data_IF_148082040703
#
_entry.id   IF_148082040703
#
_cell.length_a   1.000
_cell.length_b   1.000
_cell.length_c   1.000
_cell.angle_alpha   90.00
_cell.angle_beta   90.00
_cell.angle_gamma   90.00
#
_symmetry.space_group_name_H-M   'P 1'
#
loop_
_entity.id
_entity.type
_entity.pdbx_description
1 polymer ?
#
# COMPACT_ATOMS: atom_id res chain seq x y z
N UNK A 1 3.94 10.69 -11.64
CA UNK A 1 3.36 10.92 -10.51
C UNK A 1 4.07 12.80 -10.22
N UNK A 2 5.45 12.91 -11.09
CA UNK A 2 5.88 14.60 -11.14
C UNK A 2 4.66 15.02 -12.03
N UNK A 3 4.33 14.34 -13.36
CA UNK A 3 3.26 15.24 -13.90
C UNK A 3 1.85 15.24 -13.31
N UNK A 4 1.81 14.93 -12.31
CA UNK A 4 0.47 15.61 -10.92
C UNK A 4 1.23 15.76 -10.13
N UNK A 5 1.87 16.21 -10.39
CA UNK A 5 2.36 17.90 -9.54
C UNK A 5 3.25 17.44 -7.70
N UNK A 6 3.42 15.93 -8.36
CA UNK A 6 4.28 15.52 -6.61
C UNK A 6 5.86 16.25 -7.13
N UNK A 7 6.01 16.70 -5.73
CA UNK A 7 7.48 16.85 -5.70
C UNK A 7 8.59 15.39 -5.14
N UNK A 8 9.55 15.06 -6.17
CA UNK A 8 10.26 13.68 -5.94
C UNK A 8 11.33 14.15 -4.98
N UNK A 9 11.26 13.45 -3.86
CA UNK A 9 11.76 13.74 -2.54
C UNK A 9 12.89 12.24 -2.75
N UNK A 10 14.37 12.43 -2.56
CA UNK A 10 15.73 11.34 -2.66
C UNK A 10 15.06 10.47 -1.56
N UNK A 11 15.63 9.15 -1.95
CA UNK A 11 15.64 8.18 -0.95
C UNK A 11 16.52 8.74 0.57
N UNK A 12 15.86 8.53 1.78
CA UNK A 12 16.26 8.56 3.04
C UNK A 12 17.46 7.34 3.15
N UNK A 13 18.45 7.51 3.98
CA UNK A 13 19.16 7.07 4.48
C UNK A 13 18.11 5.29 5.21
N UNK A 14 19.00 4.24 4.74
CA UNK A 14 18.70 3.04 5.37
C UNK A 14 18.85 2.65 6.91
N UNK A 15 19.63 3.83 7.91
CA UNK A 15 19.82 4.19 9.15
C UNK A 15 18.91 5.25 9.54
N UNK A 16 17.83 5.01 10.36
CA UNK A 16 17.04 6.05 11.10
C UNK A 16 17.46 7.29 11.47
N UNK A 17 17.31 8.44 10.96
CA UNK A 17 17.59 9.52 11.61
C UNK A 17 16.24 9.71 12.52
N UNK A 18 16.76 10.10 14.24
CA UNK A 18 15.55 10.49 15.46
C UNK A 18 13.95 9.75 15.45
N UNK A 19 14.02 8.54 14.95
CA UNK A 19 13.32 7.27 15.14
C UNK A 19 14.16 6.11 15.61
N UNK A 20 13.54 6.31 16.96
CA UNK A 20 14.54 4.76 18.06
C UNK A 20 12.75 4.30 17.81
N UNK A 21 12.11 3.31 17.24
CA UNK A 21 11.48 2.89 17.06
C UNK A 21 11.61 1.54 15.58
N UNK A 22 12.78 2.03 14.86
CA UNK A 22 13.09 1.65 13.97
C UNK A 22 14.61 0.82 14.28
N UNK A 23 15.21 0.41 13.66
CA UNK A 23 16.87 0.23 13.65
C UNK A 23 17.07 0.01 11.97
N UNK A 24 16.05 -0.35 10.90
CA UNK A 24 16.42 -0.01 9.59
C UNK A 24 15.02 0.81 8.97
N UNK A 25 15.43 1.39 7.98
CA UNK A 25 14.54 1.82 7.19
C UNK A 25 13.76 0.52 6.61
N UNK A 26 12.63 0.77 6.82
CA UNK A 26 11.80 -0.97 6.12
C UNK A 26 10.71 -0.81 5.15
N UNK A 27 10.02 0.66 5.05
CA UNK A 27 8.74 1.24 4.37
C UNK A 27 9.81 2.41 3.59
N UNK A 28 8.43 3.01 2.64
CA UNK A 28 8.34 4.03 1.98
C UNK A 28 8.22 5.64 3.01
N UNK A 29 7.15 5.01 4.14
CA UNK A 29 6.07 6.09 4.93
C UNK A 29 7.41 6.72 5.77
N UNK A 30 8.02 5.38 6.88
CA UNK A 30 8.72 5.36 7.94
C UNK A 30 9.68 6.68 7.66
N UNK A 31 10.49 7.13 6.67
CA UNK A 31 10.83 8.32 6.60
C UNK A 31 9.89 10.09 6.98
N UNK A 32 8.98 9.53 6.65
CA UNK A 32 7.93 10.39 6.27
C UNK A 32 6.65 10.43 7.25
N UNK A 33 7.13 9.58 8.29
CA UNK A 33 6.13 9.53 9.76
C UNK A 33 5.65 10.88 10.51
N UNK A 34 6.97 12.13 10.45
CA UNK A 34 6.85 13.20 11.15
C UNK A 34 5.78 14.38 10.39
N UNK A 35 5.60 14.01 9.30
CA UNK A 35 4.60 14.60 8.38
C UNK A 35 3.45 14.50 8.60
N UNK A 36 3.22 12.73 8.45
CA UNK A 36 1.65 12.36 8.67
C UNK A 36 1.27 12.45 10.44
N UNK A 37 2.01 12.77 11.64
CA UNK A 37 1.91 13.05 12.58
C UNK A 37 1.32 14.74 13.33
N UNK A 38 2.28 15.58 12.03
CA UNK A 38 1.88 17.20 11.99
C UNK A 38 2.84 17.44 12.52
N UNK A 39 4.18 16.95 13.26
CA UNK A 39 5.29 17.13 14.22
C UNK A 39 5.87 18.44 13.14
N UNK A 40 6.01 18.50 11.98
CA UNK A 40 7.48 18.82 10.68
C UNK A 40 6.01 19.27 9.49
N UNK A 41 5.99 19.93 8.60
CA UNK A 41 5.32 20.46 8.06
C UNK A 41 6.20 20.34 6.43
N UNK A 42 5.65 19.03 5.83
CA UNK A 42 6.29 18.48 4.75
C UNK A 42 6.72 19.33 3.75
N UNK A 43 7.66 19.34 2.83
CA UNK A 43 7.97 20.41 2.06
C UNK A 43 6.96 20.27 0.48
N UNK A 44 5.67 19.34 0.38
CA UNK A 44 4.88 19.84 0.16
C UNK A 44 3.62 18.92 -0.24
N UNK A 45 2.64 19.31 -0.58
CA UNK A 45 1.27 18.70 -0.18
C UNK A 45 1.38 17.34 -0.83
N UNK A 46 2.09 17.23 -2.25
CA UNK A 46 2.22 15.91 -3.00
C UNK A 46 3.83 15.63 -3.11
N UNK A 47 3.67 14.08 -2.38
CA UNK A 47 5.74 13.80 -2.63
C UNK A 47 5.53 12.36 -3.15
N UNK A 48 6.65 12.37 -4.15
CA UNK A 48 7.02 10.79 -4.58
C UNK A 48 8.00 10.40 -3.98
N UNK A 49 8.50 9.42 -3.57
CA UNK A 49 9.85 8.61 -3.14
C UNK A 49 9.95 7.13 -4.07
N UNK A 50 11.56 7.05 -4.54
CA UNK A 50 11.86 5.90 -4.71
C UNK A 50 12.46 5.48 -2.98
N UNK A 51 12.17 4.74 -2.12
CA UNK A 51 13.07 4.81 -0.73
C UNK A 51 13.69 2.99 -1.03
N UNK A 52 15.27 3.07 -0.53
CA UNK A 52 15.61 2.08 -0.29
C UNK A 52 15.21 1.20 0.98
N UNK A 53 14.79 0.32 1.12
CA UNK A 53 14.20 -0.81 2.46
C UNK A 53 14.78 -1.95 2.55
N UNK A 54 14.80 -2.31 3.66
CA UNK A 54 15.21 -3.61 4.09
C UNK A 54 14.24 -4.59 5.23
N UNK A 55 13.82 -4.97 5.32
CA UNK A 55 13.29 -6.10 5.56
C UNK A 55 13.69 -7.64 5.98
N UNK A 56 14.05 -7.97 7.38
CA UNK A 56 14.63 -9.20 7.37
C UNK A 56 13.41 -10.61 7.92
N UNK A 57 12.38 -10.12 8.23
CA UNK A 57 11.31 -10.86 8.91
C UNK A 57 10.92 -11.89 7.88
N UNK A 58 11.31 -11.50 6.43
CA UNK A 58 10.67 -12.43 5.43
C UNK A 58 12.01 -13.00 5.08
N UNK A 59 13.02 -13.52 5.69
CA UNK A 59 14.49 -13.96 5.26
C UNK A 59 14.13 -15.18 4.50
N UNK A 60 13.25 -15.93 5.63
CA UNK A 60 13.52 -17.48 5.03
C UNK A 60 12.48 -17.73 3.99
N UNK A 61 11.63 -17.02 3.63
CA UNK A 61 10.73 -17.24 2.27
C UNK A 61 11.32 -16.65 0.86
N UNK A 62 13.01 -15.90 1.16
CA UNK A 62 13.74 -15.33 0.23
C UNK A 62 14.18 -16.53 -1.30
N UNK A 63 14.21 -16.21 -1.76
CA UNK A 63 14.66 -17.43 -2.70
C UNK A 63 13.49 -19.06 -3.02
N UNK A 64 12.41 -19.05 -1.97
CA UNK A 64 11.37 -19.83 -1.85
C UNK A 64 9.96 -18.98 -2.93
N UNK A 65 9.75 -18.33 -2.35
CA UNK A 65 8.36 -17.40 -2.95
C UNK A 65 8.92 -16.46 -3.84
N UNK A 66 7.92 -16.29 -5.09
CA UNK A 66 8.60 -15.33 -6.19
C UNK A 66 8.50 -13.11 -5.38
N UNK A 67 7.96 -13.28 -4.31
CA UNK A 67 7.87 -11.96 -3.65
C UNK A 67 8.41 -11.78 -2.79
N UNK A 68 9.20 -12.04 -2.13
CA UNK A 68 10.28 -12.06 -1.17
C UNK A 68 11.54 -11.49 -1.30
N UNK A 69 12.17 -10.22 -0.37
CA UNK A 69 13.32 -9.99 -0.95
C UNK A 69 13.96 -9.37 0.60
N UNK A 70 15.57 -9.18 0.50
CA UNK A 70 15.84 -8.53 1.96
C UNK A 70 15.79 -6.56 1.49
N UNK A 71 16.22 -6.80 0.60
CA UNK A 71 16.94 -5.73 0.15
C UNK A 71 16.03 -4.87 -1.02
N UNK A 72 15.20 -3.73 -1.25
CA UNK A 72 14.43 -3.03 -2.19
C UNK A 72 13.83 -1.53 -2.05
N UNK A 73 13.57 -1.35 -3.82
CA UNK A 73 13.18 0.01 -3.51
C UNK A 73 11.66 -0.31 -3.42
N UNK A 74 10.83 0.49 -2.28
CA UNK A 74 9.60 0.97 -2.52
C UNK A 74 9.50 2.18 -3.27
N UNK A 75 8.34 1.96 -4.00
CA UNK A 75 7.92 3.74 -5.02
C UNK A 75 6.72 3.86 -4.22
N UNK A 76 6.47 5.28 -3.64
CA UNK A 76 5.64 5.66 -2.71
C UNK A 76 5.43 7.10 -2.92
N UNK A 77 4.16 7.17 -2.96
CA UNK A 77 3.22 8.40 -3.48
C UNK A 77 2.36 9.09 -2.20
N UNK A 78 2.52 10.31 -1.55
CA UNK A 78 1.93 10.51 -0.46
C UNK A 78 1.17 11.87 -0.52
N UNK A 79 -0.10 11.88 -0.08
CA UNK A 79 -0.80 13.67 0.22
C UNK A 79 -0.53 14.00 1.25
N UNK A 80 -0.56 14.96 1.30
CA UNK A 80 -0.27 15.38 2.87
C UNK A 80 -1.51 16.45 3.17
N UNK A 81 -2.67 15.91 3.43
CA UNK A 81 -3.93 17.09 3.12
C UNK A 81 -4.18 17.18 1.53
N UNK A 82 -4.07 17.08 0.73
CA UNK A 82 -4.86 17.03 -0.56
C UNK A 82 -5.42 16.33 -1.44
N UNK A 83 -4.95 15.23 -2.09
CA UNK A 83 -5.81 14.07 -2.68
C UNK A 83 -6.36 12.94 -1.41
N UNK A 84 -7.03 12.47 -1.93
CA UNK A 84 -7.05 11.20 -1.04
C UNK A 84 -7.84 9.21 -1.75
N UNK A 85 -8.69 8.98 -1.48
CA UNK A 85 -8.98 7.56 -1.89
C UNK A 85 -8.86 7.67 -3.60
N UNK A 86 -10.10 8.44 -4.07
CA UNK A 86 -10.34 8.66 -5.71
C UNK A 86 -9.51 8.79 -6.43
N UNK A 87 -8.47 9.60 -5.92
CA UNK A 87 -6.90 9.94 -7.17
C UNK A 87 -6.03 9.27 -6.84
N UNK A 88 -6.10 8.62 -5.56
CA UNK A 88 -5.12 7.66 -4.96
C UNK A 88 -5.41 6.83 -6.13
N UNK A 89 -6.61 5.82 -5.90
CA UNK A 89 -6.71 4.68 -6.40
C UNK A 89 -6.57 4.74 -7.94
N UNK A 90 -7.47 6.20 -8.50
CA UNK A 90 -7.74 6.05 -10.16
C UNK A 90 -6.07 5.93 -10.50
N UNK A 91 -5.34 7.16 -9.80
CA UNK A 91 -3.83 7.55 -10.51
C UNK A 91 -2.78 5.85 -10.16
N UNK A 92 -3.29 4.54 -9.32
CA UNK A 92 -2.60 3.81 -9.26
C UNK A 92 -3.32 2.67 -10.41
N UNK A 93 -4.18 2.71 -10.80
CA UNK A 93 -4.66 1.90 -11.71
C UNK A 93 -4.36 2.44 -13.47
N UNK A 94 -4.24 3.57 -13.53
CA UNK A 94 -3.45 4.16 -14.87
C UNK A 94 -2.69 3.76 -14.90
N UNK A 95 -1.17 3.80 -13.93
CA UNK A 95 -0.10 3.47 -13.70
C UNK A 95 -0.22 2.50 -14.01
N UNK A 96 -0.69 0.97 -13.38
CA UNK A 96 -0.93 -0.28 -14.21
C UNK A 96 -1.05 -0.23 -15.39
N UNK A 97 -2.06 0.31 -15.72
CA UNK A 97 -2.87 -0.16 -17.40
C UNK A 97 -2.21 0.57 -18.14
N UNK A 98 -2.05 1.60 -17.91
CA UNK A 98 -1.09 3.10 -19.35
C UNK A 98 0.01 3.09 -19.04
N UNK A 99 0.67 2.73 -17.94
CA UNK A 99 2.09 3.04 -18.29
C UNK A 99 3.29 1.74 -18.10
N UNK A 100 2.34 0.58 -17.38
CA UNK A 100 2.68 -0.52 -17.37
C UNK A 100 2.47 -1.99 -18.24
N UNK A 101 1.13 -1.29 -19.19
CA UNK A 101 0.74 -1.96 -20.09
C UNK A 101 0.13 -3.11 -19.46
N UNK A 102 -0.06 -3.53 -18.12
CA UNK A 102 -0.54 -4.64 -17.47
C UNK A 102 -2.17 -4.69 -18.39
N UNK A 103 -1.83 -5.94 -18.32
CA UNK A 103 -3.68 -6.19 -18.62
C UNK A 103 -4.90 -6.16 -17.35
N UNK A 104 -5.63 -5.56 -17.69
CA UNK A 104 -6.64 -5.21 -16.80
C UNK A 104 -7.85 -5.95 -16.42
N UNK A 105 -7.76 -7.18 -17.15
CA UNK A 105 -8.96 -8.14 -16.75
C UNK A 105 -7.26 -9.26 -15.85
N UNK A 106 -6.36 -8.80 -15.73
CA UNK A 106 -5.80 -9.90 -14.41
C UNK A 106 -5.06 -8.78 -13.71
N UNK A 107 -6.20 -7.96 -13.13
CA UNK A 107 -5.57 -7.25 -11.94
C UNK A 107 -7.12 -7.16 -10.99
N UNK A 108 -6.48 -7.32 -10.07
CA UNK A 108 -7.44 -7.55 -8.63
C UNK A 108 -7.32 -6.64 -7.77
N UNK A 109 -8.06 -6.79 -6.98
CA UNK A 109 -8.45 -5.21 -5.75
C UNK A 109 -8.84 -5.81 -4.66
N UNK A 110 -7.96 -5.79 -3.46
CA UNK A 110 -8.62 -6.16 -1.98
C UNK A 110 -8.82 -4.55 -1.28
N UNK A 111 -9.97 -4.70 -0.32
CA UNK A 111 -10.51 -3.50 -0.19
C UNK A 111 -10.73 -3.66 1.84
N UNK A 112 -10.16 -2.92 3.02
CA UNK A 112 -11.00 -3.36 4.11
C UNK A 112 -12.43 -3.78 4.28
N UNK A 113 -12.79 -4.82 4.80
CA UNK A 113 -14.09 -5.39 4.92
C UNK A 113 -15.03 -4.24 4.91
N UNK A 114 -14.96 -3.24 6.14
CA UNK A 114 -16.00 -2.06 6.08
C UNK A 114 -15.84 -1.12 5.04
N UNK A 115 -14.93 -0.89 4.28
CA UNK A 115 -14.30 0.56 3.92
C UNK A 115 -15.49 -0.43 2.11
N UNK A 116 -16.82 0.52 2.43
CA UNK A 116 -17.69 0.83 0.83
C UNK A 116 -17.69 1.55 0.30
N UNK A 117 -16.34 3.00 0.32
CA UNK A 117 -16.54 4.09 0.10
C UNK A 117 -15.46 3.67 -1.12
N UNK A 118 -14.14 2.57 -0.61
CA UNK A 118 -13.46 2.14 -1.39
C UNK A 118 -14.03 1.14 -2.72
N UNK A 119 -14.77 0.00 -2.16
CA UNK A 119 -15.65 -0.72 -3.43
C UNK A 119 -16.08 0.35 -4.58
N UNK A 120 -17.36 1.46 -3.98
CA UNK A 120 -17.74 2.01 -5.22
C UNK A 120 -16.91 2.69 -5.83
N UNK A 121 -15.33 3.22 -5.38
CA UNK A 121 -14.43 4.19 -6.45
C UNK A 121 -14.12 2.77 -7.37
N UNK A 122 -13.88 1.71 -6.72
CA UNK A 122 -13.37 0.54 -7.55
C UNK A 122 -14.37 0.11 -8.75
N UNK A 123 -15.59 0.03 -8.44
CA UNK A 123 -16.32 0.03 -9.35
C UNK A 123 -16.76 1.02 -10.10
N UNK A 124 -17.00 2.12 -9.75
CA UNK A 124 -16.55 3.55 -10.92
C UNK A 124 -15.31 3.57 -11.92
N UNK A 125 -14.21 3.22 -11.38
CA UNK A 125 -13.16 2.98 -11.87
C UNK A 125 -13.35 1.48 -12.87
N UNK A 126 -14.16 0.96 -13.19
CA UNK A 126 -14.67 0.02 -14.32
C UNK A 126 -13.94 -1.53 -13.61
N UNK A 127 -13.53 -1.54 -12.47
CA UNK A 127 -13.23 -3.07 -11.38
C UNK A 127 -14.46 -3.60 -11.34
N UNK A 128 -15.03 -5.03 -12.00
CA UNK A 128 -15.99 -5.93 -12.04
C UNK A 128 -15.70 -6.32 -10.48
N UNK A 129 -16.97 -6.50 -9.83
CA UNK A 129 -17.08 -7.03 -8.50
C UNK A 129 -16.48 -7.91 -8.13
N UNK A 130 -17.01 -8.89 -9.09
CA UNK A 130 -16.14 -10.60 -8.52
C UNK A 130 -14.31 -10.34 -8.34
N UNK A 131 -13.53 -9.21 -8.89
CA UNK A 131 -12.25 -9.36 -8.90
C UNK A 131 -11.86 -7.69 -7.80
N UNK A 132 -13.05 -7.63 -6.77
CA UNK A 132 -12.81 -6.82 -5.81
C UNK A 132 -12.87 -7.81 -4.34
N UNK A 133 -12.20 -7.97 -3.85
CA UNK A 133 -12.15 -9.10 -2.68
C UNK A 133 -11.75 -8.22 -0.97
N UNK A 134 -13.07 -7.96 -0.09
CA UNK A 134 -12.82 -7.73 0.94
C UNK A 134 -11.79 -8.66 1.97
N UNK A 135 -11.45 -7.79 2.16
CA UNK A 135 -10.41 -8.93 3.95
C UNK A 135 -10.53 -7.88 4.86
N UNK A 136 -9.97 -8.42 6.39
CA UNK A 136 -10.63 -8.42 7.18
C UNK A 136 -9.58 -7.29 7.25
N UNK A 137 -8.84 -7.23 8.97
CA UNK A 137 -8.06 -5.80 9.64
C UNK A 137 -6.63 -6.41 9.43
N UNK A 138 -6.23 -7.66 9.30
CA UNK A 138 -4.98 -8.28 9.65
C UNK A 138 -4.55 -7.87 7.86
N UNK A 139 -5.07 -7.86 7.41
CA UNK A 139 -4.45 -7.68 5.67
C UNK A 139 -5.37 -6.39 4.75
N UNK A 140 -5.96 -5.85 5.19
CA UNK A 140 -6.51 -4.61 4.49
C UNK A 140 -6.61 -3.49 5.56
N UNK A 141 -5.66 -3.44 6.52
CA UNK A 141 -6.02 -2.45 7.85
C UNK A 141 -4.78 -1.84 8.62
N UNK A 142 -4.31 -0.95 8.11
CA UNK A 142 -3.16 -0.23 8.45
C UNK A 142 -2.83 0.60 9.92
N UNK A 143 -2.22 0.14 10.43
CA UNK A 143 -1.73 0.70 12.33
C UNK A 143 -0.30 0.31 12.73
N UNK A 144 0.25 1.45 13.71
CA UNK A 144 1.40 1.38 14.45
C UNK A 144 1.27 1.59 15.34
N UNK A 145 1.06 1.04 16.16
CA UNK A 145 0.76 1.39 17.80
C UNK A 145 0.06 2.13 17.85
N UNK A 146 0.09 3.58 18.89
CA UNK A 146 -1.31 4.86 18.81
C UNK A 146 -0.57 5.71 17.71
N UNK A 147 -1.90 6.71 17.47
CA UNK A 147 -1.50 7.76 16.32
C UNK A 147 -2.22 7.25 15.10
N UNK A 148 -1.88 7.67 13.87
CA UNK A 148 -2.25 7.61 12.59
C UNK A 148 -2.47 6.06 11.97
N UNK A 149 -4.22 5.40 11.29
CA UNK A 149 -4.24 4.66 10.77
C UNK A 149 -5.25 4.47 10.08
N UNK A 150 -5.48 3.60 9.32
CA UNK A 150 -6.56 3.44 8.82
C UNK A 150 -6.30 2.38 7.29
N UNK A 151 -7.67 2.05 6.86
CA UNK A 151 -7.92 1.12 5.72
C UNK A 151 -6.76 1.32 5.03
N UNK A 152 -6.59 -0.16 4.24
CA UNK A 152 -5.97 -0.42 2.96
C UNK A 152 -6.83 -0.63 1.57
N UNK A 153 -6.13 -0.48 0.10
CA UNK A 153 -6.10 -1.57 -0.72
C UNK A 153 -5.35 -1.51 -1.51
N UNK A 154 -5.37 -2.59 -1.75
CA UNK A 154 -4.45 -3.59 -2.65
C UNK A 154 -4.54 -4.19 -4.03
N UNK A 155 -3.63 -3.61 -4.99
CA UNK A 155 -3.76 -3.83 -6.40
C UNK A 155 -3.01 -5.08 -6.42
N UNK A 156 -3.64 -6.54 -7.19
CA UNK A 156 -2.74 -7.78 -7.00
C UNK A 156 -2.70 -8.10 -8.76
N UNK A 157 -2.17 -8.10 -9.60
CA UNK A 157 -1.92 -8.92 -10.47
C UNK A 157 -2.00 -10.85 -10.59
N UNK A 158 -3.19 -11.38 -11.05
CA UNK A 158 -3.04 -12.34 -11.33
C UNK A 158 -1.85 -13.27 -12.31
N UNK A 159 -1.22 -13.83 -11.90
CA UNK A 159 0.04 -14.58 -12.35
C UNK A 159 -0.32 -15.85 -13.42
N UNK A 160 -1.66 -16.13 -13.08
CA UNK A 160 -2.31 -17.61 -13.93
C UNK A 160 -2.70 -18.73 -12.84
N UNK A 161 -3.29 -19.62 -13.19
CA UNK A 161 -3.99 -20.93 -12.60
C UNK A 161 -2.46 -21.55 -12.10
N UNK A 162 -1.48 -21.61 -13.24
CA UNK A 162 -0.33 -22.58 -13.08
C UNK A 162 0.45 -21.95 -11.87
N UNK A 163 0.19 -21.05 -11.10
CA UNK A 163 1.07 -20.60 -10.36
C UNK A 163 0.26 -20.61 -8.89
N UNK A 164 -1.61 -20.94 -8.99
CA UNK A 164 -2.17 -21.38 -8.19
C UNK A 164 -1.94 -22.36 -6.96
N UNK A 165 -2.73 -22.78 -6.09
CA UNK A 165 -2.79 -23.51 -5.10
C UNK A 165 -3.67 -25.06 -5.16
N UNK A 166 -4.47 -24.51 -6.72
CA UNK A 166 -5.52 -25.21 -7.10
C UNK A 166 -6.67 -25.46 -6.39
N UNK A 167 -6.97 -24.65 -5.58
CA UNK A 167 -8.47 -24.51 -4.76
C UNK A 167 -9.04 -23.37 -5.67
N UNK A 168 -10.44 -23.98 -5.86
CA UNK A 168 -11.83 -23.43 -6.68
C UNK A 168 -12.07 -21.93 -6.00
N UNK A 169 -11.59 -21.70 -4.67
CA UNK A 169 -11.98 -20.42 -4.35
C UNK A 169 -10.62 -19.61 -3.80
N UNK A 170 -9.74 -19.87 -4.82
CA UNK A 170 -8.25 -19.47 -5.03
C UNK A 170 -8.42 -17.95 -5.15
N UNK A 171 -8.11 -16.79 -4.58
CA UNK A 171 -8.42 -15.45 -4.42
C UNK A 171 -7.32 -14.40 -3.70
N UNK A 172 -6.92 -13.24 -4.07
CA UNK A 172 -6.12 -12.36 -3.36
C UNK A 172 -6.06 -12.28 -1.30
N UNK A 173 -5.14 -12.95 -0.95
CA UNK A 173 -5.48 -13.22 0.41
C UNK A 173 -5.06 -14.34 0.34
N UNK A 174 -5.05 -15.29 -0.67
CA UNK A 174 -4.36 -16.80 -0.29
C UNK A 174 -2.72 -16.65 -0.69
N UNK A 175 -2.20 -17.63 0.38
CA UNK A 175 -0.95 -17.74 0.56
C UNK A 175 -0.19 -18.40 -0.78
N UNK A 176 -0.70 -18.40 -1.96
CA UNK A 176 0.34 -19.24 -2.98
C UNK A 176 0.48 -17.89 -3.81
N UNK A 177 1.49 -18.33 -4.89
CA UNK A 177 2.49 -17.83 -5.60
C UNK A 177 1.55 -16.94 -6.77
N UNK A 178 -0.19 -17.34 -6.91
CA UNK A 178 -1.12 -16.67 -8.43
C UNK A 178 -1.42 -14.90 -7.77
N UNK A 179 -1.41 -15.01 -6.85
CA UNK A 179 -1.73 -13.37 -6.93
C UNK A 179 -0.86 -12.65 -6.25
N UNK A 180 0.07 -11.64 -7.21
CA UNK A 180 1.38 -11.03 -6.77
C UNK A 180 0.82 -10.03 -6.49
N UNK A 181 0.71 -9.28 -4.87
CA UNK A 181 0.36 -8.22 -4.54
C UNK A 181 1.41 -6.63 -5.72
N UNK A 182 1.23 -5.86 -6.04
CA UNK A 182 1.99 -4.99 -6.59
C UNK A 182 1.35 -3.69 -5.84
N UNK A 183 1.17 -2.67 -5.25
CA UNK A 183 0.83 -2.19 -5.03
C UNK A 183 -0.41 -2.04 -4.00
N UNK A 184 -0.07 -1.33 -2.59
CA UNK A 184 -1.09 -1.02 -1.37
C UNK A 184 -1.34 0.70 -1.38
N UNK A 185 -2.60 0.77 -1.33
CA UNK A 185 -2.23 2.48 -1.21
C UNK A 185 -3.36 1.89 0.10
N UNK A 186 -2.10 2.83 1.04
CA UNK A 186 -2.53 3.16 2.83
C UNK A 186 -3.31 4.50 2.64
N UNK A 187 -4.71 4.45 3.21
CA UNK A 187 -5.36 5.50 3.98
C UNK A 187 -4.92 5.62 5.34
N UNK A 188 -4.82 7.56 5.78
CA UNK A 188 -4.59 7.49 6.99
C UNK A 188 -5.64 8.43 7.35
N UNK A 189 -7.01 7.66 7.89
CA UNK A 189 -8.49 8.22 7.76
C UNK A 189 -8.47 8.15 9.49
N UNK A 190 -7.93 7.32 10.10
CA UNK A 190 -8.19 7.44 11.86
C UNK A 190 -7.07 7.72 12.35
N UNK A 191 -7.02 7.67 13.75
CA UNK A 191 -6.19 8.29 15.02
C UNK A 191 -6.37 7.15 16.29
N UNK A 192 -5.52 6.21 16.07
CA UNK A 192 -5.70 5.29 17.07
C UNK A 192 -5.35 5.83 18.76
N UNK A 193 -6.02 6.00 19.83
CA UNK A 193 -6.50 6.67 21.03
C UNK A 193 -5.38 5.12 22.08
N UNK A 194 -5.31 5.66 23.36
CA UNK A 194 -5.22 4.83 24.17
C UNK A 194 -6.50 3.83 24.05
N UNK A 195 -6.26 2.71 24.52
CA UNK A 195 -7.41 2.04 24.71
C UNK A 195 -8.27 1.58 23.83
N UNK A 196 -7.07 1.63 22.61
CA UNK A 196 -7.60 1.11 21.14
C UNK A 196 -8.82 1.85 20.64
N UNK A 197 -9.31 2.95 20.97
CA UNK A 197 -10.19 3.79 20.92
C UNK A 197 -9.75 4.14 19.38
N UNK A 198 -10.67 4.85 18.37
CA UNK A 198 -10.43 5.39 17.09
C UNK A 198 -11.17 6.78 16.90
N UNK A 199 -10.23 7.35 16.63
CA UNK A 199 -11.01 8.92 15.86
C UNK A 199 -10.94 8.97 14.85
N UNK A 200 -11.83 9.73 13.94
CA UNK A 200 -11.52 10.33 12.74
C UNK A 200 -10.26 11.33 12.40
N UNK A 201 -9.46 11.44 11.83
CA UNK A 201 -8.39 12.26 11.33
C UNK A 201 -9.28 13.63 10.37
#
# INVERSE_FOLDING_TARGET
>A
YKSKGHYAEKSASLIPKDDKSLLIINSGMAPLKKYFAGVETPPAKRMVTCQKCIRTGDIDNVGITARHGTFFEMLGNFSFGDYFKKESLSWGLEFMTQWLKMPFDRIWATVYEDDDQTVEIWKSLGMPEERIVRLGKDDNFWEIGLGPCGPCSELYFDRGEEYGCGKPDCKPGCDCDRYLEFWNHVFTQFSKGEGGSYSNL
#
